data_IF_866687217638
#
_entry.id   IF_866687217638
#
_cell.length_a   1.000
_cell.length_b   1.000
_cell.length_c   1.000
_cell.angle_alpha   90.00
_cell.angle_beta   90.00
_cell.angle_gamma   90.00
#
_symmetry.space_group_name_H-M   'P 1'
#
loop_
_entity.id
_entity.type
_entity.pdbx_description
1 polymer ?
#
# COMPACT_ATOMS: atom_id res chain seq x y z
N UNK A 1 -18.35 35.34 -43.34
CA UNK A 1 -19.21 35.55 -42.56
C UNK A 1 -19.23 34.98 -41.27
N UNK A 2 -18.52 35.95 -40.31
CA UNK A 2 -18.25 35.07 -39.25
C UNK A 2 -18.83 34.39 -38.46
N UNK A 3 -18.06 32.71 -37.91
CA UNK A 3 -18.60 32.02 -36.94
C UNK A 3 -19.01 32.24 -35.83
N UNK A 4 -20.16 32.14 -35.51
CA UNK A 4 -20.85 32.71 -34.29
C UNK A 4 -20.56 31.61 -33.03
N UNK A 5 -19.09 31.50 -33.03
CA UNK A 5 -19.10 30.67 -32.08
C UNK A 5 -19.72 30.79 -30.57
N UNK A 6 -20.41 29.83 -30.40
CA UNK A 6 -21.25 29.71 -29.36
C UNK A 6 -20.65 29.31 -28.19
N UNK A 7 -19.97 30.73 -28.00
CA UNK A 7 -19.13 30.64 -26.39
C UNK A 7 -19.41 29.93 -25.41
N UNK A 8 -20.76 30.13 -24.95
CA UNK A 8 -21.32 29.44 -23.84
C UNK A 8 -21.33 27.84 -23.63
N UNK A 9 -21.21 26.96 -25.31
CA UNK A 9 -21.67 25.86 -25.21
C UNK A 9 -20.34 25.13 -25.58
N UNK A 10 -18.63 26.17 -25.81
CA UNK A 10 -17.81 25.30 -25.69
C UNK A 10 -17.29 25.90 -24.40
N UNK A 11 -17.25 26.74 -23.73
CA UNK A 11 -17.24 26.97 -22.36
C UNK A 11 -17.68 25.72 -21.58
N UNK A 12 -19.16 25.29 -21.32
CA UNK A 12 -19.64 24.24 -20.73
C UNK A 12 -18.87 23.00 -21.16
N UNK A 13 -18.82 22.73 -22.47
CA UNK A 13 -17.84 21.82 -22.94
C UNK A 13 -16.17 21.78 -22.22
N UNK A 14 -15.77 22.62 -22.04
CA UNK A 14 -14.57 22.90 -21.59
C UNK A 14 -14.78 22.73 -20.14
N UNK A 15 -15.43 23.21 -19.31
CA UNK A 15 -15.54 22.87 -18.02
C UNK A 15 -15.63 21.27 -18.00
N UNK A 16 -16.55 20.54 -18.78
CA UNK A 16 -17.02 19.33 -18.21
C UNK A 16 -15.36 18.07 -18.27
N UNK A 17 -14.90 18.90 -19.56
CA UNK A 17 -13.61 17.94 -19.71
C UNK A 17 -12.58 18.26 -18.56
N UNK A 18 -12.37 19.90 -17.91
CA UNK A 18 -11.57 19.99 -16.74
C UNK A 18 -11.96 19.08 -15.42
N UNK A 19 -13.32 19.04 -15.26
CA UNK A 19 -14.19 18.04 -13.96
C UNK A 19 -13.42 16.66 -14.26
N UNK A 20 -13.54 16.15 -15.38
CA UNK A 20 -13.44 14.65 -15.61
C UNK A 20 -11.37 14.72 -15.26
N UNK A 21 -11.17 15.63 -16.53
CA UNK A 21 -9.47 15.48 -15.41
C UNK A 21 -8.98 15.58 -14.49
N UNK A 22 -10.01 16.57 -13.57
CA UNK A 22 -9.65 17.01 -12.12
C UNK A 22 -9.55 15.43 -11.56
N UNK A 23 -11.13 14.70 -11.77
CA UNK A 23 -11.25 13.85 -10.99
C UNK A 23 -10.25 12.42 -11.04
N UNK A 24 -10.32 12.30 -12.51
CA UNK A 24 -9.09 11.80 -13.24
C UNK A 24 -7.48 11.27 -12.23
N UNK A 25 -7.03 13.00 -12.19
CA UNK A 25 -6.53 13.17 -10.79
C UNK A 25 -6.34 13.04 -9.88
N UNK A 26 -7.53 13.39 -9.37
CA UNK A 26 -7.28 12.61 -7.92
C UNK A 26 -7.76 11.56 -7.76
N UNK A 27 -8.53 10.68 -8.59
CA UNK A 27 -8.09 9.31 -8.13
C UNK A 27 -6.85 8.55 -8.52
N UNK A 28 -6.02 8.91 -9.47
CA UNK A 28 -4.82 8.36 -9.28
C UNK A 28 -3.87 9.06 -8.36
N UNK A 29 -3.82 10.01 -7.75
CA UNK A 29 -3.01 10.20 -6.44
C UNK A 29 -3.55 9.63 -5.23
N UNK A 30 -5.38 9.18 -5.06
CA UNK A 30 -5.79 8.34 -4.35
C UNK A 30 -4.88 6.87 -4.19
N UNK A 31 -5.04 6.35 -5.46
CA UNK A 31 -4.31 4.91 -5.71
C UNK A 31 -2.61 5.13 -5.22
N UNK A 32 -2.04 6.13 -5.72
CA UNK A 32 -0.74 6.30 -5.67
C UNK A 32 -0.05 6.95 -3.46
N UNK A 33 -1.11 7.27 -3.09
CA UNK A 33 -1.67 7.10 -1.72
C UNK A 33 -1.51 5.57 -0.79
N UNK A 34 -2.66 5.05 -1.37
CA UNK A 34 -2.66 3.68 -0.58
C UNK A 34 -1.77 2.90 -1.43
N UNK A 35 -1.20 3.04 -2.77
CA UNK A 35 0.40 1.85 -2.58
C UNK A 35 1.62 2.17 -1.56
N UNK A 36 1.50 3.59 -1.37
CA UNK A 36 2.84 4.34 -0.87
C UNK A 36 2.71 3.83 0.47
N UNK A 37 1.52 3.99 1.24
CA UNK A 37 0.82 3.65 2.68
C UNK A 37 1.37 2.11 2.55
N UNK A 38 0.55 1.51 2.21
CA UNK A 38 1.07 -0.47 2.31
C UNK A 38 2.11 -0.63 2.36
N UNK A 39 3.25 0.30 1.30
CA UNK A 39 4.47 -0.46 1.27
C UNK A 39 5.43 0.11 2.69
N UNK A 40 4.91 1.47 3.08
CA UNK A 40 5.33 1.61 4.66
C UNK A 40 5.37 0.71 5.45
N UNK A 41 4.15 0.30 5.80
CA UNK A 41 4.00 -0.51 6.64
C UNK A 41 4.68 -1.79 6.59
N UNK A 42 4.38 -2.29 5.16
CA UNK A 42 5.38 -3.49 4.87
C UNK A 42 6.91 -3.70 5.61
N UNK A 43 7.39 -2.24 5.28
CA UNK A 43 8.49 -2.18 5.93
C UNK A 43 8.66 -1.69 7.27
N UNK A 44 7.88 -1.31 7.71
CA UNK A 44 8.00 -1.24 9.48
C UNK A 44 7.97 -2.21 9.93
N UNK A 45 7.02 -3.54 9.80
CA UNK A 45 6.91 -4.74 10.37
C UNK A 45 8.05 -5.70 9.96
N UNK A 46 8.45 -5.51 8.73
CA UNK A 46 10.12 -5.93 8.55
C UNK A 46 10.93 -5.87 9.56
N UNK A 47 11.52 -4.32 9.59
CA UNK A 47 12.22 -4.11 10.44
C UNK A 47 12.05 -4.13 12.00
N UNK A 48 10.72 -4.22 12.10
CA UNK A 48 10.29 -4.50 13.63
C UNK A 48 11.18 -5.57 13.94
N UNK A 49 10.87 -6.92 13.07
CA UNK A 49 11.55 -8.29 13.40
C UNK A 49 12.75 -8.41 13.03
N UNK A 50 13.24 -7.67 12.49
CA UNK A 50 14.92 -7.87 11.96
C UNK A 50 15.33 -6.62 13.28
N UNK A 51 14.89 -6.17 13.83
CA UNK A 51 15.15 -5.50 15.50
C UNK A 51 14.81 -6.26 16.71
N UNK A 52 14.14 -7.74 16.18
CA UNK A 52 13.96 -8.18 17.33
C UNK A 52 12.57 -8.23 18.11
N UNK A 53 11.82 -6.70 17.75
CA UNK A 53 10.41 -6.71 18.06
C UNK A 53 9.88 -7.97 18.24
N UNK A 54 8.39 -8.15 18.88
CA UNK A 54 7.63 -9.41 18.97
C UNK A 54 6.86 -9.05 17.97
N UNK A 55 6.12 -10.21 16.77
CA UNK A 55 5.27 -9.26 15.75
C UNK A 55 4.56 -10.88 17.01
N UNK A 56 2.55 -10.20 16.54
CA UNK A 56 1.56 -11.15 16.70
C UNK A 56 1.41 -11.85 15.06
N UNK A 57 1.25 -12.38 14.86
CA UNK A 57 1.14 -13.57 13.65
C UNK A 57 -0.17 -14.61 14.09
N UNK A 58 -1.06 -14.37 13.68
CA UNK A 58 -2.46 -14.54 13.62
C UNK A 58 -2.76 -14.60 15.34
N UNK A 59 -2.51 -15.20 16.34
CA UNK A 59 -2.48 -15.93 17.49
C UNK A 59 -1.00 -16.11 17.82
N UNK A 60 0.05 -16.13 17.55
CA UNK A 60 1.03 -16.66 17.72
C UNK A 60 2.19 -15.35 17.89
N UNK A 61 2.87 -15.17 19.07
CA UNK A 61 3.54 -14.41 19.09
C UNK A 61 4.64 -14.90 18.22
N UNK A 62 5.71 -14.16 17.81
CA UNK A 62 7.14 -14.21 16.45
C UNK A 62 7.78 -13.65 16.80
N UNK A 63 8.95 -13.97 16.96
CA UNK A 63 10.43 -13.16 17.53
C UNK A 63 11.69 -14.01 17.07
N UNK A 64 12.59 -13.21 16.83
CA UNK A 64 13.70 -14.23 16.59
C UNK A 64 14.49 -14.64 18.18
N UNK A 65 13.94 -14.15 19.24
CA UNK A 65 14.40 -14.83 20.17
C UNK A 65 13.38 -16.62 20.53
N UNK A 66 12.44 -16.34 19.85
CA UNK A 66 11.48 -18.03 19.64
C UNK A 66 11.95 -18.99 18.73
N UNK A 67 13.00 -18.06 17.81
CA UNK A 67 13.62 -19.10 17.06
C UNK A 67 12.91 -18.96 15.89
N UNK A 68 12.56 -17.69 15.31
CA UNK A 68 11.74 -17.45 14.48
C UNK A 68 12.85 -16.80 13.30
N UNK A 69 13.16 -17.07 12.03
CA UNK A 69 13.88 -16.61 10.78
C UNK A 69 13.26 -16.09 9.82
N UNK A 70 13.43 -15.14 8.97
CA UNK A 70 13.27 -15.09 7.51
C UNK A 70 13.66 -16.59 6.46
N UNK A 71 12.33 -16.90 5.74
CA UNK A 71 12.58 -18.37 5.56
C UNK A 71 13.55 -17.88 3.74
N UNK A 72 14.40 -18.58 3.67
CA UNK A 72 15.67 -18.51 2.50
C UNK A 72 15.07 -19.04 1.00
N UNK A 73 14.06 -19.60 0.98
CA UNK A 73 13.61 -19.91 -0.21
C UNK A 73 12.39 -19.13 -0.27
N UNK A 74 11.80 -18.52 0.61
CA UNK A 74 10.17 -17.64 0.27
C UNK A 74 10.72 -16.64 0.54
N UNK A 75 10.68 -15.01 0.56
CA UNK A 75 10.08 -13.89 0.58
C UNK A 75 8.96 -13.45 1.14
N UNK A 76 9.35 -12.78 2.46
CA UNK A 76 8.58 -12.18 3.49
C UNK A 76 8.07 -13.07 4.43
N UNK A 77 8.24 -14.36 4.49
CA UNK A 77 8.26 -15.53 5.33
C UNK A 77 9.25 -15.87 6.02
N UNK A 78 8.53 -15.76 7.21
CA UNK A 78 9.33 -15.90 8.97
C UNK A 78 8.73 -17.74 9.22
N UNK A 79 9.75 -17.92 9.75
CA UNK A 79 9.74 -20.09 9.75
C UNK A 79 10.26 -19.73 11.23
N UNK A 80 10.23 -20.91 12.06
CA UNK A 80 10.84 -21.46 13.02
C UNK A 80 11.47 -23.11 12.77
N UNK A 81 10.89 -23.20 11.78
CA UNK A 81 11.38 -24.91 11.32
C UNK A 81 9.90 -25.49 11.07
N UNK A 82 8.77 -25.77 11.91
CA UNK A 82 7.61 -26.11 12.24
C UNK A 82 6.90 -25.04 11.88
N UNK A 83 6.74 -24.01 12.15
CA UNK A 83 5.65 -22.51 11.48
C UNK A 83 5.85 -22.12 10.87
N UNK A 84 4.77 -21.46 10.09
CA UNK A 84 5.70 -20.43 8.79
C UNK A 84 4.60 -19.74 8.63
N UNK A 85 4.99 -18.35 8.71
CA UNK A 85 4.07 -16.92 8.67
C UNK A 85 4.21 -15.98 7.97
N UNK A 86 3.62 -15.57 6.96
CA UNK A 86 3.57 -13.90 6.13
C UNK A 86 3.91 -13.18 7.01
N UNK A 87 5.28 -12.22 6.87
CA UNK A 87 5.51 -11.04 7.79
C UNK A 87 4.30 -10.53 7.75
N UNK A 88 3.94 -9.55 6.96
CA UNK A 88 2.27 -8.77 6.31
C UNK A 88 1.42 -9.09 7.06
N UNK A 89 1.00 -10.16 6.87
CA UNK A 89 -0.21 -10.56 7.82
C UNK A 89 0.10 -10.63 9.82
N UNK A 90 1.11 -10.00 10.04
CA UNK A 90 1.70 -10.02 11.53
C UNK A 90 1.15 -8.46 11.63
N UNK A 91 1.08 -8.37 13.00
CA UNK A 91 1.18 -6.91 13.27
C UNK A 91 2.28 -6.43 14.52
N UNK A 92 2.68 -5.46 14.52
CA UNK A 92 3.78 -5.48 16.00
C UNK A 92 3.11 -5.54 17.31
N UNK A 93 3.25 -6.36 18.27
CA UNK A 93 2.77 -6.76 19.43
C UNK A 93 2.73 -5.32 20.35
#
# INVERSE_FOLDING_TARGET
METEIDCKKDKELFFSYMWIFAFGAIFLLLIWWLYYDNKSDKKKIEEAFKNNQELICIRTIVSKELGYEFDKKRTYQITNGVNIFTIYHCRIK
#
